data_IF_535439239489
#
_entry.id   IF_535439239489
#
_cell.length_a   1.000
_cell.length_b   1.000
_cell.length_c   1.000
_cell.angle_alpha   90.00
_cell.angle_beta   90.00
_cell.angle_gamma   90.00
#
_symmetry.space_group_name_H-M   'P 1'
#
loop_
_entity.id
_entity.type
_entity.pdbx_description
1 polymer ?
#
# COMPACT_ATOMS: atom_id res chain seq x y z
N UNK A 1 22.99 40.11 -39.59
CA UNK A 1 22.95 40.46 -38.26
C UNK A 1 22.01 39.52 -38.26
N UNK A 2 20.82 39.18 -38.79
CA UNK A 2 19.35 38.76 -38.71
C UNK A 2 19.86 36.64 -38.97
N UNK A 3 20.20 37.36 -39.94
CA UNK A 3 20.99 35.25 -40.62
C UNK A 3 21.47 34.89 -39.18
N UNK A 4 22.26 34.89 -38.60
CA UNK A 4 23.12 35.07 -37.53
C UNK A 4 22.09 34.54 -36.08
N UNK A 5 20.83 35.62 -35.96
CA UNK A 5 20.22 35.69 -35.08
C UNK A 5 18.93 34.60 -35.31
N UNK A 6 18.83 34.16 -36.55
CA UNK A 6 17.84 33.28 -36.59
C UNK A 6 17.66 31.84 -36.76
N UNK A 7 19.37 31.78 -37.22
CA UNK A 7 19.54 30.65 -37.12
C UNK A 7 20.25 29.99 -35.79
N UNK A 8 20.69 31.06 -34.81
CA UNK A 8 20.80 30.54 -33.53
C UNK A 8 19.49 30.42 -32.63
N UNK A 9 18.39 30.92 -33.07
CA UNK A 9 17.00 30.91 -32.48
C UNK A 9 16.40 29.73 -33.02
N UNK A 10 16.43 29.06 -34.08
CA UNK A 10 16.15 27.92 -34.74
C UNK A 10 16.88 26.78 -33.93
N UNK A 11 18.23 26.81 -34.16
CA UNK A 11 19.24 25.92 -33.26
C UNK A 11 18.40 25.90 -31.35
N UNK A 12 18.41 26.32 -31.16
CA UNK A 12 17.57 26.67 -29.76
C UNK A 12 16.36 26.70 -29.36
N UNK A 13 15.65 26.81 -30.11
CA UNK A 13 14.26 26.28 -30.07
C UNK A 13 14.41 24.46 -30.76
N UNK A 14 15.08 24.27 -31.61
CA UNK A 14 15.13 22.75 -31.66
C UNK A 14 15.59 21.96 -30.77
N UNK A 15 16.68 22.47 -29.72
CA UNK A 15 17.23 21.94 -28.36
C UNK A 15 16.09 21.90 -27.49
N UNK A 16 15.59 23.33 -26.68
CA UNK A 16 14.78 23.10 -25.83
C UNK A 16 13.67 22.45 -26.23
N UNK A 17 12.93 22.61 -27.89
CA UNK A 17 11.89 21.79 -27.24
C UNK A 17 12.28 20.00 -27.21
N UNK A 18 13.42 19.18 -28.01
CA UNK A 18 14.25 18.25 -27.72
C UNK A 18 14.36 17.58 -26.30
N UNK A 19 14.64 18.60 -25.47
CA UNK A 19 14.80 18.89 -24.51
C UNK A 19 13.75 18.53 -23.44
N UNK A 20 12.66 19.04 -23.51
CA UNK A 20 11.29 19.30 -22.65
C UNK A 20 10.74 17.76 -23.38
N UNK A 21 11.11 17.02 -24.84
CA UNK A 21 10.53 15.96 -25.31
C UNK A 21 10.98 14.65 -24.49
N UNK A 22 12.16 14.71 -24.27
CA UNK A 22 12.93 13.65 -23.88
C UNK A 22 12.78 13.77 -22.24
N UNK A 23 12.05 14.55 -21.65
CA UNK A 23 12.50 14.97 -20.02
C UNK A 23 11.20 14.30 -20.16
N UNK A 24 9.73 14.71 -20.67
CA UNK A 24 8.63 14.39 -20.36
C UNK A 24 8.02 12.85 -20.93
N UNK A 25 9.03 12.42 -22.08
CA UNK A 25 8.85 10.55 -22.71
C UNK A 25 9.71 9.98 -21.04
N UNK A 26 10.98 10.44 -20.66
CA UNK A 26 11.44 9.84 -19.80
C UNK A 26 10.51 9.87 -18.53
N UNK A 27 9.54 10.75 -18.30
CA UNK A 27 8.95 10.95 -17.13
C UNK A 27 7.91 10.07 -17.16
N UNK A 28 7.19 9.68 -18.60
CA UNK A 28 6.03 8.72 -18.63
C UNK A 28 6.42 7.42 -18.57
N UNK A 29 7.64 7.24 -19.00
CA UNK A 29 8.18 5.89 -18.99
C UNK A 29 8.86 5.62 -17.54
N UNK A 30 9.36 6.52 -16.99
CA UNK A 30 9.62 6.26 -15.94
C UNK A 30 8.41 6.18 -14.22
N UNK A 31 7.27 6.60 -14.46
CA UNK A 31 6.54 6.64 -14.25
C UNK A 31 5.46 5.14 -13.98
N UNK A 32 5.95 4.49 -15.23
CA UNK A 32 5.20 3.38 -16.08
C UNK A 32 5.67 1.98 -15.21
N UNK A 33 7.25 2.31 -15.60
CA UNK A 33 7.98 1.17 -15.00
C UNK A 33 7.66 1.07 -13.53
N UNK A 34 8.09 2.50 -12.50
CA UNK A 34 7.18 2.54 -11.29
C UNK A 34 6.14 1.71 -10.83
N UNK A 35 5.03 2.27 -11.87
CA UNK A 35 3.91 1.39 -11.31
C UNK A 35 4.15 -0.50 -11.83
N UNK A 36 4.60 -0.22 -12.84
CA UNK A 36 5.29 -1.53 -12.89
C UNK A 36 5.81 -2.32 -11.75
N UNK A 37 6.82 -1.65 -11.14
CA UNK A 37 7.49 -2.42 -10.26
C UNK A 37 6.90 -2.22 -9.38
N UNK A 38 5.74 -1.35 -8.51
CA UNK A 38 5.13 -1.56 -7.50
C UNK A 38 4.34 -2.43 -6.88
N UNK A 39 3.65 -2.25 -8.58
CA UNK A 39 2.85 -4.04 -8.42
C UNK A 39 3.29 -4.77 -8.33
N UNK A 40 4.45 -5.25 -8.52
CA UNK A 40 5.24 -6.58 -8.65
C UNK A 40 5.90 -6.42 -6.66
N UNK A 41 6.04 -5.18 -6.06
CA UNK A 41 6.47 -5.14 -5.14
C UNK A 41 5.22 -5.36 -3.88
N UNK A 42 4.12 -4.77 -4.33
CA UNK A 42 3.01 -4.93 -3.53
C UNK A 42 2.31 -6.51 -3.71
N UNK A 43 2.37 -6.72 -4.83
CA UNK A 43 2.21 -8.47 -4.99
C UNK A 43 3.09 -9.31 -3.84
N UNK A 44 4.14 -9.13 -3.69
CA UNK A 44 5.47 -9.96 -3.40
C UNK A 44 4.35 -10.68 -1.66
N UNK A 45 4.35 -11.90 -1.51
CA UNK A 45 4.04 -12.45 -0.22
C UNK A 45 5.45 -11.91 0.84
N UNK A 46 5.02 -12.36 2.28
CA UNK A 46 6.36 -11.84 3.39
C UNK A 46 6.98 -13.12 3.06
N UNK A 47 6.74 -14.00 2.94
CA UNK A 47 7.89 -14.83 2.64
C UNK A 47 8.65 -14.86 1.75
N UNK A 48 8.07 -14.51 0.35
CA UNK A 48 8.93 -14.13 -0.82
C UNK A 48 10.00 -13.00 -0.95
N UNK A 49 9.56 -12.01 0.22
CA UNK A 49 10.12 -11.04 0.04
C UNK A 49 11.42 -10.74 0.70
N UNK A 50 11.46 -11.82 2.18
CA UNK A 50 12.40 -11.86 2.22
C UNK A 50 12.75 -12.94 3.20
N UNK A 51 13.41 -14.45 2.84
CA UNK A 51 13.38 -15.48 3.72
C UNK A 51 14.05 -15.79 5.13
N UNK A 52 15.02 -15.03 5.43
CA UNK A 52 15.84 -14.68 6.30
C UNK A 52 15.09 -13.93 7.29
N UNK A 53 14.32 -12.84 7.01
CA UNK A 53 13.78 -11.50 8.01
C UNK A 53 12.36 -12.82 8.47
N UNK A 54 11.83 -13.34 7.57
CA UNK A 54 10.53 -14.20 7.80
C UNK A 54 11.22 -15.58 8.44
N UNK A 55 11.84 -16.48 8.07
CA UNK A 55 11.88 -17.14 9.14
C UNK A 55 12.51 -16.83 10.94
N UNK A 56 12.95 -15.36 10.47
CA UNK A 56 13.36 -14.78 12.22
C UNK A 56 12.26 -14.25 13.08
N UNK A 57 11.40 -13.67 11.96
CA UNK A 57 9.82 -13.30 12.37
C UNK A 57 9.12 -14.65 13.04
N UNK A 58 9.32 -15.66 12.44
CA UNK A 58 8.49 -17.18 12.36
C UNK A 58 8.86 -17.83 13.79
N UNK A 59 10.26 -17.41 14.18
CA UNK A 59 11.01 -18.46 15.08
C UNK A 59 10.74 -17.73 16.61
N UNK A 60 10.95 -16.03 16.04
CA UNK A 60 10.60 -15.48 17.16
C UNK A 60 9.12 -15.52 17.71
N UNK A 61 7.57 -15.49 17.25
CA UNK A 61 6.40 -15.66 17.05
C UNK A 61 6.40 -16.60 17.79
N UNK A 62 7.03 -18.30 17.19
CA UNK A 62 6.54 -19.55 17.65
C UNK A 62 7.13 -19.73 18.82
N UNK A 63 8.72 -19.37 19.12
CA UNK A 63 9.19 -19.65 20.27
C UNK A 63 9.00 -19.13 21.94
N UNK A 64 9.01 -17.74 21.23
CA UNK A 64 8.71 -16.59 22.41
C UNK A 64 7.27 -16.01 22.59
N UNK A 65 6.80 -15.80 21.94
CA UNK A 65 5.44 -15.19 21.61
C UNK A 65 4.37 -16.26 21.97
N UNK A 66 4.56 -17.49 21.00
CA UNK A 66 3.51 -18.64 21.42
C UNK A 66 3.35 -18.97 23.23
N UNK A 67 4.28 -19.57 23.33
CA UNK A 67 3.73 -19.28 25.17
C UNK A 67 3.39 -18.29 26.02
N UNK A 68 3.93 -17.41 26.02
CA UNK A 68 2.59 -16.08 26.58
C UNK A 68 1.75 -16.03 26.50
N UNK A 69 1.13 -16.10 25.02
CA UNK A 69 -0.26 -16.12 24.03
C UNK A 69 -0.85 -17.60 24.94
N UNK A 70 -0.45 -18.70 25.04
CA UNK A 70 -0.71 -19.44 26.32
C UNK A 70 -1.08 -19.44 27.72
N UNK A 71 -0.34 -18.45 28.32
CA UNK A 71 -0.40 -17.87 29.40
C UNK A 71 -1.26 -17.17 29.44
N UNK A 72 -1.77 -16.00 28.48
CA UNK A 72 -2.97 -15.19 28.12
C UNK A 72 -4.50 -16.56 27.93
N UNK A 73 -4.20 -16.69 27.19
CA UNK A 73 -5.67 -17.99 26.90
C UNK A 73 -5.64 -18.49 28.17
N UNK A 74 -4.79 -19.24 28.95
CA UNK A 74 -5.44 -19.75 30.51
C UNK A 74 -5.85 -18.90 31.33
N UNK A 75 -5.53 -17.78 31.89
CA UNK A 75 -6.05 -16.67 32.14
C UNK A 75 -7.51 -16.23 31.55
N UNK A 76 -7.85 -16.41 30.39
CA UNK A 76 -9.05 -15.77 29.89
C UNK A 76 -9.75 -16.91 30.27
N UNK A 77 -9.36 -18.21 29.97
CA UNK A 77 -10.56 -19.25 29.86
C UNK A 77 -10.54 -19.38 31.48
N UNK A 78 -9.82 -19.32 32.40
CA UNK A 78 -9.92 -19.52 33.76
C UNK A 78 -10.93 -18.22 34.34
N UNK A 79 -11.21 -16.65 33.94
CA UNK A 79 -11.66 -16.14 34.06
C UNK A 79 -13.27 -16.63 33.67
N UNK A 80 -13.46 -17.06 32.36
CA UNK A 80 -14.75 -17.03 31.52
C UNK A 80 -15.43 -18.24 32.61
N UNK A 81 -14.87 -19.44 33.19
CA UNK A 81 -15.13 -20.18 34.05
C UNK A 81 -15.52 -20.00 35.28
N UNK A 82 -14.89 -19.05 35.78
CA UNK A 82 -15.32 -18.46 37.07
C UNK A 82 -16.78 -17.50 36.83
N UNK A 83 -16.74 -16.78 35.67
CA UNK A 83 -17.96 -15.66 35.18
C UNK A 83 -19.29 -17.10 35.64
N UNK A 84 -18.98 -17.93 34.98
CA UNK A 84 -20.08 -19.03 34.32
C UNK A 84 -20.26 -19.67 35.95
N UNK A 85 -19.72 -19.67 36.45
CA UNK A 85 -19.95 -20.32 38.10
C UNK A 85 -20.18 -19.57 39.33
N UNK A 86 -20.19 -17.76 39.00
CA UNK A 86 -20.91 -17.07 39.39
C UNK A 86 -22.07 -16.67 38.84
N UNK A 87 -22.53 -16.38 37.57
CA UNK A 87 -23.65 -16.13 37.37
C UNK A 87 -25.09 -16.98 37.40
N UNK A 88 -23.96 -18.43 37.72
CA UNK A 88 -25.16 -19.95 37.83
C UNK A 88 -25.43 -20.10 39.73
N UNK A 89 -25.03 -19.00 40.38
CA UNK A 89 -25.32 -19.26 41.91
C UNK A 89 -26.36 -19.29 42.22
N UNK A 90 -27.28 -19.63 41.59
CA UNK A 90 -28.85 -20.45 42.32
C UNK A 90 -28.81 -21.71 42.31
N UNK A 91 -27.80 -22.25 42.99
CA UNK A 91 -27.89 -23.66 43.77
C UNK A 91 -28.84 -24.49 43.29
N UNK A 92 -29.93 -24.90 41.58
CA UNK A 92 -30.38 -25.82 41.52
C UNK A 92 -30.74 -26.49 40.59
N UNK A 93 -29.49 -25.55 39.03
CA UNK A 93 -29.80 -26.64 37.92
C UNK A 93 -28.43 -25.71 37.50
N UNK A 94 -26.87 -26.93 37.95
CA UNK A 94 -25.65 -27.30 37.54
C UNK A 94 -25.89 -27.31 35.65
N UNK A 95 -25.93 -26.61 35.25
CA UNK A 95 -25.97 -27.28 33.37
C UNK A 95 -25.36 -27.79 32.85
N UNK A 96 -24.99 -28.87 32.95
CA UNK A 96 -23.55 -29.84 32.47
C UNK A 96 -23.12 -29.41 31.22
N UNK A 97 -24.45 -28.66 29.95
CA UNK A 97 -24.35 -28.65 28.63
C UNK A 97 -23.35 -26.80 28.90
N UNK A 98 -23.34 -26.26 29.92
CA UNK A 98 -22.72 -24.85 29.77
C UNK A 98 -21.20 -25.19 29.70
N UNK A 99 -20.86 -26.47 30.65
CA UNK A 99 -19.20 -27.01 30.94
C UNK A 99 -18.81 -27.38 29.42
N UNK A 100 -19.82 -27.97 29.15
CA UNK A 100 -19.13 -28.78 27.45
C UNK A 100 -18.90 -28.05 26.44
N UNK A 101 -19.71 -26.83 26.18
CA UNK A 101 -19.59 -25.54 25.27
C UNK A 101 -18.24 -24.98 25.74
N UNK A 102 -18.61 -24.55 27.60
CA UNK A 102 -16.41 -23.88 27.71
C UNK A 102 -15.48 -24.98 27.61
N UNK A 103 -15.70 -26.23 27.47
CA UNK A 103 -14.31 -26.81 26.98
C UNK A 103 -13.94 -26.77 25.56
N UNK A 104 -15.50 -27.60 24.40
CA UNK A 104 -15.17 -27.00 23.15
C UNK A 104 -14.76 -25.32 22.74
N UNK A 105 -15.04 -24.67 23.30
CA UNK A 105 -14.51 -23.07 23.15
C UNK A 105 -12.92 -22.86 23.17
N UNK A 106 -12.61 -23.40 24.50
CA UNK A 106 -10.98 -23.71 25.04
C UNK A 106 -10.32 -24.48 23.91
N UNK A 107 -10.86 -25.68 23.77
CA UNK A 107 -10.21 -26.52 22.69
C UNK A 107 -10.22 -26.11 21.35
N UNK A 108 -11.01 -25.12 20.73
CA UNK A 108 -11.18 -23.79 19.57
C UNK A 108 -10.07 -23.06 19.84
N UNK A 109 -9.84 -22.75 20.79
CA UNK A 109 -8.80 -21.19 21.01
C UNK A 109 -7.60 -21.94 21.04
N UNK A 110 -7.22 -23.14 21.87
CA UNK A 110 -6.13 -24.13 21.51
C UNK A 110 -5.58 -23.76 20.03
N UNK A 111 -6.87 -24.99 19.22
CA UNK A 111 -6.54 -24.74 17.85
C UNK A 111 -5.96 -23.27 17.19
N UNK A 112 -7.06 -22.47 17.20
CA UNK A 112 -7.04 -21.44 16.14
C UNK A 112 -5.49 -20.29 16.71
N UNK A 113 -4.96 -20.77 18.65
CA UNK A 113 -3.69 -20.42 18.59
C UNK A 113 -2.88 -21.05 18.01
N UNK A 114 -2.51 -22.63 18.35
CA UNK A 114 -1.57 -23.05 17.39
C UNK A 114 -1.64 -22.84 16.46
N UNK A 115 -2.11 -22.30 15.32
CA UNK A 115 -2.26 -22.62 13.74
C UNK A 115 -2.45 -20.89 13.95
N UNK A 116 -1.96 -19.92 14.53
CA UNK A 116 -2.29 -18.14 14.46
C UNK A 116 -1.05 -18.14 13.41
N UNK A 117 0.30 -18.51 13.11
CA UNK A 117 1.10 -17.80 11.87
C UNK A 117 0.45 -18.61 10.48
N UNK A 118 -0.18 -19.53 10.68
CA UNK A 118 -1.04 -19.98 9.12
C UNK A 118 -1.88 -19.33 9.04
N UNK A 119 -2.87 -18.62 9.83
CA UNK A 119 -4.31 -17.77 9.77
C UNK A 119 -3.61 -16.61 9.71
N UNK A 120 -2.17 -15.67 9.98
CA UNK A 120 -1.93 -14.63 9.37
C UNK A 120 -1.20 -14.66 8.15
N UNK A 121 -0.78 -15.99 7.53
CA UNK A 121 -0.38 -15.89 6.16
C UNK A 121 -1.57 -15.99 4.92
N UNK A 122 -2.67 -17.02 5.52
CA UNK A 122 -3.69 -17.13 4.74
C UNK A 122 -4.16 -15.72 4.46
N UNK A 123 -4.73 -15.02 5.49
CA UNK A 123 -4.89 -13.62 5.34
C UNK A 123 -4.49 -12.61 4.35
N UNK A 124 -2.89 -13.03 4.19
CA UNK A 124 -1.86 -12.36 3.24
C UNK A 124 -2.22 -12.84 1.77
N UNK A 125 -2.59 -14.08 1.94
CA UNK A 125 -2.48 -14.88 0.43
C UNK A 125 -4.19 -14.04 -0.48
N UNK A 126 -4.78 -14.18 0.58
CA UNK A 126 -6.04 -13.45 -0.14
C UNK A 126 -5.78 -12.10 -0.28
N UNK A 127 -5.10 -11.12 0.32
CA UNK A 127 -5.14 -9.72 -0.18
C UNK A 127 -4.42 -9.56 -0.90
N UNK A 128 -3.46 -10.68 -1.27
CA UNK A 128 -2.27 -10.63 -2.35
C UNK A 128 -2.96 -11.14 -3.70
N UNK A 129 -3.85 -12.38 -3.92
CA UNK A 129 -5.01 -12.63 -4.83
C UNK A 129 -5.64 -11.48 -5.41
N UNK A 130 -6.19 -10.40 -4.16
CA UNK A 130 -6.79 -9.10 -4.97
C UNK A 130 -6.28 -7.44 -5.06
N UNK A 131 -4.74 -7.70 -4.66
CA UNK A 131 -3.43 -6.72 -5.10
C UNK A 131 -3.13 -7.49 -6.56
N UNK A 132 -3.18 -8.65 -6.64
CA UNK A 132 -2.63 -9.15 -8.13
C UNK A 132 -3.65 -8.44 -9.26
N UNK A 133 -4.71 -9.07 -9.21
CA UNK A 133 -5.85 -8.83 -10.14
C UNK A 133 -6.28 -7.37 -10.07
N UNK A 134 -6.21 -6.60 -9.32
CA UNK A 134 -6.61 -4.71 -9.22
C UNK A 134 -4.87 -4.43 -9.91
N UNK A 135 -3.72 -5.22 -9.82
CA UNK A 135 -2.65 -4.67 -10.55
C UNK A 135 -2.70 -5.10 -12.05
N UNK A 136 -3.33 -6.03 -12.64
CA UNK A 136 -3.52 -6.29 -13.99
C UNK A 136 -4.48 -5.74 -14.73
N UNK A 137 -5.52 -5.03 -14.31
CA UNK A 137 -6.29 -3.94 -14.48
C UNK A 137 -5.69 -2.81 -14.75
N UNK A 138 -5.27 -2.29 -13.85
CA UNK A 138 -4.76 -0.74 -13.72
C UNK A 138 -2.71 -0.81 -15.33
N UNK A 139 -2.30 -1.73 -15.22
CA UNK A 139 -1.92 -2.08 -16.46
C UNK A 139 -2.31 -1.79 -17.49
N UNK A 140 -3.17 -2.23 -17.77
CA UNK A 140 -3.96 -2.43 -19.08
C UNK A 140 -4.87 -0.73 -19.33
N UNK A 141 -5.00 -0.09 -18.48
CA UNK A 141 -5.60 1.48 -18.53
C UNK A 141 -4.45 2.06 -18.85
N UNK A 142 -3.44 2.14 -18.51
CA UNK A 142 -1.96 3.60 -17.96
C UNK A 142 -1.57 3.72 -19.37
N UNK A 143 -1.29 3.29 -20.10
CA UNK A 143 0.03 3.25 -21.48
C UNK A 143 -0.53 4.64 -22.01
N UNK A 144 0.44 4.84 -22.26
CA UNK A 144 0.34 6.58 -23.11
C UNK A 144 0.85 6.19 -24.06
N UNK A 145 -0.32 6.48 -24.81
CA UNK A 145 -0.01 6.60 -26.65
C UNK A 145 0.82 7.26 -27.00
N UNK A 146 1.43 6.80 -28.11
CA UNK A 146 2.43 7.51 -28.95
C UNK A 146 1.87 8.96 -29.15
N UNK A 147 0.46 8.67 -29.97
CA UNK A 147 -0.32 10.07 -30.43
C UNK A 147 -0.56 11.15 -29.49
N UNK A 148 -0.45 10.77 -27.71
CA UNK A 148 -0.40 11.98 -27.34
C UNK A 148 0.97 12.96 -27.34
N UNK A 149 2.26 12.37 -27.18
CA UNK A 149 3.43 13.07 -27.38
C UNK A 149 3.77 13.57 -29.11
N UNK A 150 3.47 13.37 -30.13
CA UNK A 150 3.08 13.98 -31.24
C UNK A 150 2.47 15.30 -31.08
N UNK A 151 1.47 15.70 -30.25
CA UNK A 151 0.39 16.73 -30.32
C UNK A 151 1.03 17.31 -29.28
N UNK A 152 1.89 17.12 -28.44
CA UNK A 152 2.61 17.87 -27.64
C UNK A 152 4.12 18.74 -28.57
N UNK A 153 4.55 17.87 -29.18
CA UNK A 153 6.09 18.52 -29.96
C UNK A 153 4.81 19.22 -31.12
N UNK A 154 3.78 19.37 -31.81
CA UNK A 154 3.05 19.93 -32.62
C UNK A 154 2.74 21.61 -31.88
N UNK A 155 2.75 21.31 -30.65
CA UNK A 155 2.57 22.73 -30.08
C UNK A 155 3.34 23.52 -29.55
N UNK A 156 4.54 22.57 -29.27
CA UNK A 156 6.15 22.78 -28.57
C UNK A 156 6.84 23.58 -29.77
N UNK A 157 6.34 23.50 -30.98
CA UNK A 157 6.93 23.41 -32.24
C UNK A 157 6.14 25.15 -32.68
N UNK A 158 5.43 25.49 -32.27
CA UNK A 158 4.45 26.39 -32.47
C UNK A 158 4.59 27.60 -31.68
N UNK A 159 5.41 27.48 -30.27
CA UNK A 159 5.83 28.22 -29.43
C UNK A 159 7.22 29.11 -29.65
N UNK A 160 7.12 30.35 -28.91
CA UNK A 160 8.26 31.66 -28.87
C UNK A 160 9.51 30.84 -27.91
N UNK A 161 10.47 31.40 -28.08
CA UNK A 161 11.81 30.67 -27.58
C UNK A 161 11.90 30.89 -25.95
N UNK A 162 11.15 32.08 -25.78
CA UNK A 162 11.15 32.86 -23.91
C UNK A 162 10.47 31.46 -23.91
N UNK A 163 9.24 31.16 -23.60
CA UNK A 163 8.21 30.73 -23.04
C UNK A 163 9.15 29.06 -23.53
N UNK A 164 9.56 28.98 -24.21
CA UNK A 164 10.50 27.21 -24.10
C UNK A 164 11.64 27.34 -23.28
N UNK A 165 12.11 28.22 -22.99
CA UNK A 165 13.24 28.31 -22.02
C UNK A 165 12.25 28.07 -20.72
N UNK A 166 11.60 28.83 -20.20
CA UNK A 166 10.69 28.73 -19.14
C UNK A 166 10.35 26.98 -19.64
N UNK A 167 9.71 26.93 -19.82
CA UNK A 167 9.19 25.38 -19.80
C UNK A 167 10.08 24.35 -19.43
N UNK A 168 11.37 24.66 -20.77
CA UNK A 168 12.76 23.52 -20.22
C UNK A 168 13.06 23.81 -18.81
N UNK A 169 13.19 24.96 -18.11
CA UNK A 169 13.71 25.02 -16.70
C UNK A 169 12.69 24.40 -16.08
N UNK A 170 11.73 24.60 -16.18
CA UNK A 170 10.64 23.85 -15.40
C UNK A 170 10.23 22.40 -15.43
N UNK A 171 10.69 21.65 -16.46
CA UNK A 171 10.74 20.77 -16.85
C UNK A 171 12.04 19.96 -16.30
N UNK A 172 12.91 20.47 -15.76
CA UNK A 172 14.07 20.20 -15.07
C UNK A 172 13.27 20.04 -13.46
N UNK A 173 12.77 20.80 -12.96
CA UNK A 173 12.24 20.85 -11.52
C UNK A 173 11.71 19.38 -11.77
N UNK A 174 10.65 18.92 -12.65
CA UNK A 174 9.75 17.91 -12.86
C UNK A 174 10.51 16.55 -12.49
N UNK A 175 11.82 16.67 -13.16
CA UNK A 175 12.80 15.27 -13.16
C UNK A 175 13.51 15.08 -11.33
N UNK A 176 13.59 15.98 -11.04
CA UNK A 176 13.91 16.47 -9.32
C UNK A 176 13.08 15.51 -8.67
N UNK A 177 11.70 16.44 -8.80
CA UNK A 177 9.98 15.66 -7.98
C UNK A 177 9.99 14.04 -8.14
N UNK A 178 10.02 13.87 -9.31
CA UNK A 178 9.92 12.39 -9.81
C UNK A 178 11.24 11.51 -8.96
N UNK A 179 12.25 11.87 -8.84
CA UNK A 179 13.67 11.02 -8.20
C UNK A 179 13.12 10.88 -6.72
N UNK A 180 12.50 12.20 -6.12
CA UNK A 180 11.64 12.33 -4.41
C UNK A 180 10.59 11.30 -4.36
N UNK A 181 9.67 11.24 -5.51
CA UNK A 181 8.51 10.33 -5.42
C UNK A 181 9.48 9.03 -5.47
N UNK A 182 10.29 8.42 -6.25
CA UNK A 182 10.85 7.03 -6.64
C UNK A 182 11.24 6.81 -5.22
N UNK A 183 12.13 7.36 -4.10
CA UNK A 183 11.81 7.49 -3.38
C UNK A 183 11.10 7.02 -2.07
N UNK A 184 10.02 8.13 -1.79
CA UNK A 184 8.46 7.94 -0.93
C UNK A 184 8.45 6.69 -1.32
N UNK A 185 8.18 6.08 -2.51
CA UNK A 185 7.11 5.25 -2.99
C UNK A 185 8.11 4.07 -2.46
N UNK A 186 9.88 3.77 -2.37
CA UNK A 186 10.66 2.99 -2.00
C UNK A 186 10.32 2.74 -0.71
N UNK A 187 10.23 3.76 0.53
CA UNK A 187 10.36 3.76 1.93
C UNK A 187 8.54 3.05 2.34
N UNK A 188 7.79 3.62 1.45
CA UNK A 188 6.20 3.44 1.74
C UNK A 188 6.12 1.67 1.98
N UNK A 189 6.82 1.20 0.69
CA UNK A 189 6.62 -0.05 0.10
C UNK A 189 7.33 -1.00 0.71
N UNK A 190 8.56 -0.78 1.18
CA UNK A 190 9.11 -1.56 2.19
C UNK A 190 8.60 -1.01 4.09
N UNK A 191 8.04 0.09 4.31
CA UNK A 191 7.33 0.11 5.69
C UNK A 191 6.53 -0.69 5.91
N UNK A 192 5.20 -0.96 4.86
CA UNK A 192 4.22 -1.43 4.82
C UNK A 192 4.77 -2.89 5.19
N UNK A 193 5.93 -3.66 4.54
CA UNK A 193 6.24 -5.39 4.58
C UNK A 193 6.86 -4.85 6.22
N UNK A 194 7.38 -4.27 6.67
CA UNK A 194 7.96 -4.26 8.14
C UNK A 194 6.56 -4.06 9.18
N UNK A 195 5.86 -3.48 9.01
CA UNK A 195 4.50 -3.47 9.30
C UNK A 195 3.76 -4.90 9.27
N UNK A 196 3.82 -5.56 8.49
CA UNK A 196 3.36 -6.99 8.38
C UNK A 196 3.96 -7.85 9.39
N UNK A 197 5.45 -7.80 9.14
CA UNK A 197 6.07 -8.30 10.20
C UNK A 197 6.05 -8.09 11.89
N UNK A 198 5.81 -6.73 11.84
CA UNK A 198 5.64 -6.70 13.04
C UNK A 198 4.40 -7.15 14.12
N UNK A 199 3.54 -6.84 13.12
CA UNK A 199 1.85 -7.49 13.15
C UNK A 199 1.73 -9.18 13.57
N UNK A 200 2.52 -9.80 12.32
CA UNK A 200 2.38 -11.20 12.35
C UNK A 200 3.26 -11.85 13.92
N UNK A 201 4.24 -10.91 14.19
CA UNK A 201 5.30 -11.32 15.26
C UNK A 201 4.49 -11.28 16.73
N UNK A 202 3.96 -10.61 16.78
CA UNK A 202 3.07 -10.51 18.21
C UNK A 202 1.24 -11.05 17.70
N UNK A 203 1.13 -11.97 16.44
CA UNK A 203 -0.51 -11.92 16.65
C UNK A 203 -0.79 -13.30 17.48
N UNK A 204 0.08 -14.05 18.20
CA UNK A 204 -0.38 -15.07 18.81
C UNK A 204 -1.54 -14.39 20.23
N UNK A 205 -0.82 -13.64 20.42
CA UNK A 205 -1.29 -12.84 22.03
C UNK A 205 -3.08 -12.07 21.99
N UNK A 206 -3.01 -11.59 20.60
CA UNK A 206 -4.63 -11.06 21.04
C UNK A 206 -5.10 -12.36 20.10
N UNK A 207 -4.63 -13.00 18.95
CA UNK A 207 -5.66 -14.40 18.74
C UNK A 207 -5.90 -15.41 19.97
N UNK A 208 -4.89 -15.75 21.33
CA UNK A 208 -5.89 -15.93 22.25
C UNK A 208 -6.72 -15.58 22.81
N UNK A 209 -6.73 -13.88 22.68
CA UNK A 209 -8.26 -13.07 23.27
C UNK A 209 -9.51 -13.37 22.45
N UNK A 210 -9.25 -14.01 21.10
CA UNK A 210 -10.18 -13.73 20.27
C UNK A 210 -11.89 -14.76 20.50
N UNK A 211 -11.74 -16.16 21.64
CA UNK A 211 -12.59 -17.30 21.29
C UNK A 211 -13.58 -16.55 22.68
N UNK A 212 -12.94 -15.42 23.33
CA UNK A 212 -13.81 -15.14 24.54
C UNK A 212 -14.53 -14.23 24.50
N UNK A 213 -16.03 -13.93 24.84
CA UNK A 213 -17.00 -12.98 24.29
C UNK A 213 -16.97 -11.32 24.70
N UNK A 214 -15.79 -10.91 26.27
CA UNK A 214 -15.46 -9.87 27.16
C UNK A 214 -14.72 -9.49 26.17
N UNK A 215 -13.14 -9.81 26.15
CA UNK A 215 -11.89 -9.46 25.12
C UNK A 215 -11.52 -9.87 24.28
N UNK A 216 -12.44 -10.98 23.51
CA UNK A 216 -12.81 -11.01 21.75
C UNK A 216 -12.47 -10.00 20.90
N UNK A 217 -13.04 -8.77 21.17
CA UNK A 217 -13.09 -7.22 20.70
C UNK A 217 -11.70 -7.20 20.29
N UNK A 218 -11.00 -7.55 21.19
CA UNK A 218 -9.60 -6.96 21.23
C UNK A 218 -8.36 -8.00 19.90
N UNK A 219 -9.26 -9.42 20.02
CA UNK A 219 -8.84 -10.29 19.13
C UNK A 219 -8.94 -9.82 17.34
N UNK A 220 -10.80 -9.45 17.78
CA UNK A 220 -11.23 -9.23 16.11
C UNK A 220 -10.55 -7.64 15.28
N UNK A 221 -10.26 -6.65 16.42
CA UNK A 221 -10.01 -5.42 16.28
C UNK A 221 -8.31 -5.81 15.41
N UNK A 222 -7.99 -6.96 16.27
CA UNK A 222 -6.69 -7.13 15.44
C UNK A 222 -6.83 -7.81 14.11
N UNK A 223 -7.53 -8.75 13.77
CA UNK A 223 -7.52 -9.58 12.46
C UNK A 223 -7.99 -7.93 11.40
N UNK A 224 -9.41 -7.25 12.11
CA UNK A 224 -9.50 -5.91 11.13
C UNK A 224 -8.07 -5.28 10.52
N UNK A 225 -7.32 -4.85 11.63
CA UNK A 225 -5.77 -4.42 11.14
C UNK A 225 -4.94 -5.30 10.34
N UNK A 226 -5.21 -6.33 10.42
CA UNK A 226 -4.41 -7.48 9.44
C UNK A 226 -4.86 -7.64 8.34
N UNK A 227 -5.97 -7.28 8.26
CA UNK A 227 -6.94 -7.55 6.80
C UNK A 227 -6.54 -6.01 6.58
N UNK A 228 -6.45 -4.58 7.36
CA UNK A 228 -6.20 -3.06 6.87
C UNK A 228 -5.11 -3.40 6.33
N UNK A 229 -3.86 -4.05 6.99
CA UNK A 229 -2.68 -3.69 6.55
C UNK A 229 -2.52 -4.62 5.18
N UNK A 230 -3.30 -5.97 4.96
CA UNK A 230 -2.75 -6.77 3.53
C UNK A 230 -3.74 -5.83 2.54
N UNK A 231 -4.69 -5.14 2.74
CA UNK A 231 -5.38 -4.44 1.85
C UNK A 231 -4.60 -3.33 1.58
N UNK A 232 -3.97 -2.80 2.44
CA UNK A 232 -3.34 -1.63 2.16
C UNK A 232 -2.47 -1.11 0.69
N UNK A 233 -1.78 -2.79 0.45
CA UNK A 233 -0.87 -2.72 -0.82
C UNK A 233 -2.07 -2.54 -1.92
N UNK A 234 -3.39 -2.51 -2.23
CA UNK A 234 -4.40 -2.49 -2.95
C UNK A 234 -4.60 -1.04 -3.46
N UNK A 235 -4.60 -0.11 -2.04
CA UNK A 235 -5.21 1.13 -1.95
C UNK A 235 -3.33 2.29 -2.87
N UNK A 236 -2.21 1.63 -2.47
CA UNK A 236 -1.23 2.28 -2.86
C UNK A 236 -1.71 2.20 -4.66
N UNK A 237 -1.79 0.83 -4.72
CA UNK A 237 -2.22 0.74 -6.70
C UNK A 237 -2.99 1.85 -7.08
N UNK A 238 -3.98 1.89 -6.61
CA UNK A 238 -5.54 2.36 -6.64
C UNK A 238 -5.12 4.08 -6.44
N UNK A 239 -4.20 4.81 -5.74
CA UNK A 239 -3.80 5.71 -5.44
C UNK A 239 -2.59 6.40 -7.14
N UNK A 240 -1.69 5.04 -7.03
CA UNK A 240 -0.78 5.07 -8.56
C UNK A 240 -1.25 5.28 -9.76
N UNK A 241 -2.66 4.47 -9.59
CA UNK A 241 -3.42 4.17 -11.41
C UNK A 241 -4.07 6.00 -11.37
N UNK A 242 -4.75 6.18 -10.11
CA UNK A 242 -5.22 7.58 -10.06
C UNK A 242 -4.64 9.03 -10.86
N UNK A 243 -3.14 8.69 -10.19
CA UNK A 243 -2.29 9.68 -10.63
C UNK A 243 -1.99 9.37 -12.10
N UNK A 244 -1.59 8.43 -12.45
CA UNK A 244 -1.27 8.09 -14.33
C UNK A 244 -2.50 8.62 -14.70
N UNK A 245 -3.75 8.21 -14.70
CA UNK A 245 -5.17 9.09 -15.18
C UNK A 245 -4.86 10.73 -15.29
N UNK A 246 -5.05 11.19 -13.98
CA UNK A 246 -4.90 12.49 -13.74
C UNK A 246 -3.76 13.09 -14.75
N UNK A 247 -2.63 12.40 -14.91
CA UNK A 247 -1.34 13.39 -15.29
C UNK A 247 -1.90 13.40 -16.83
N UNK A 248 -2.30 11.87 -17.78
CA UNK A 248 -2.83 11.86 -19.20
C UNK A 248 -3.83 13.21 -19.25
N UNK A 249 -4.90 13.34 -18.31
CA UNK A 249 -6.01 14.46 -18.17
C UNK A 249 -5.16 15.99 -18.56
N UNK A 250 -3.65 15.77 -18.17
CA UNK A 250 -3.61 17.24 -18.33
C UNK A 250 -2.30 17.63 -19.62
N UNK A 251 -1.68 16.44 -20.20
CA UNK A 251 -1.09 16.51 -21.54
C UNK A 251 -2.30 16.93 -22.65
N UNK A 252 -3.30 16.43 -22.15
CA UNK A 252 -4.21 16.60 -23.24
C UNK A 252 -4.79 18.25 -23.34
N UNK A 253 -4.84 19.22 -22.45
CA UNK A 253 -5.43 20.35 -22.11
C UNK A 253 -5.16 21.52 -22.91
N UNK A 254 -4.14 21.16 -23.89
CA UNK A 254 -3.37 22.22 -24.97
C UNK A 254 -2.48 23.44 -23.92
N UNK A 255 -2.36 23.92 -22.64
CA UNK A 255 -1.65 24.65 -22.23
C UNK A 255 -0.26 23.90 -21.27
N UNK A 256 0.76 23.75 -22.12
CA UNK A 256 2.10 23.47 -21.71
C UNK A 256 2.86 24.13 -20.70
N UNK A 257 2.25 25.25 -20.05
CA UNK A 257 2.50 25.69 -18.61
C UNK A 257 1.95 25.50 -17.69
N UNK A 258 0.83 25.32 -17.87
CA UNK A 258 -0.42 25.04 -16.99
C UNK A 258 -0.27 23.48 -16.69
N UNK A 259 -0.29 22.83 -17.88
CA UNK A 259 0.09 21.03 -17.76
C UNK A 259 1.66 20.78 -16.86
N UNK A 260 2.43 21.58 -16.81
CA UNK A 260 3.74 21.48 -16.14
C UNK A 260 3.38 21.40 -14.47
N UNK A 261 2.96 23.11 -14.39
CA UNK A 261 2.57 22.85 -12.13
C UNK A 261 1.49 22.08 -12.01
N UNK A 262 0.63 21.15 -13.30
CA UNK A 262 -0.63 20.53 -13.01
C UNK A 262 0.23 19.36 -12.27
N UNK A 263 1.18 18.46 -13.25
CA UNK A 263 2.08 17.27 -12.79
C UNK A 263 2.60 17.59 -11.58
N UNK A 264 2.82 18.43 -10.85
CA UNK A 264 3.75 19.03 -10.21
C UNK A 264 2.51 18.85 -8.44
N UNK A 265 1.84 19.46 -9.16
CA UNK A 265 0.79 19.40 -8.51
C UNK A 265 -0.03 18.18 -7.88
N UNK A 266 -0.38 17.49 -9.01
CA UNK A 266 -0.71 15.91 -8.69
C UNK A 266 0.84 14.55 -8.38
N UNK A 267 1.84 15.21 -8.16
CA UNK A 267 2.92 14.45 -7.43
C UNK A 267 2.99 14.44 -6.39
N UNK A 268 2.67 15.57 -5.88
CA UNK A 268 2.88 16.32 -4.43
C UNK A 268 1.42 15.72 -3.59
N UNK A 269 0.66 15.88 -4.51
CA UNK A 269 -1.00 15.13 -3.88
C UNK A 269 -0.95 13.65 -3.64
N UNK A 270 -0.43 12.93 -4.82
CA UNK A 270 0.16 10.75 -4.84
C UNK A 270 0.83 11.21 -3.23
N UNK A 271 2.03 11.70 -3.33
CA UNK A 271 3.01 11.48 -1.92
C UNK A 271 2.04 11.80 -0.67
N UNK A 272 1.46 12.47 -0.34
CA UNK A 272 0.43 12.62 0.44
C UNK A 272 -0.67 11.82 0.67
N UNK A 273 -1.54 11.41 -0.32
CA UNK A 273 -2.13 9.80 -0.57
C UNK A 273 -1.37 8.88 0.16
N UNK A 274 -0.27 8.36 -0.48
CA UNK A 274 0.76 7.74 -0.12
C UNK A 274 0.66 7.21 0.78
N UNK A 275 1.21 8.51 1.99
CA UNK A 275 1.16 8.18 2.94
C UNK A 275 0.02 7.77 3.79
N UNK A 276 -0.70 8.05 3.80
CA UNK A 276 -2.54 8.44 4.43
C UNK A 276 -3.02 7.03 3.69
N UNK A 277 -2.39 6.38 3.34
CA UNK A 277 -3.09 5.11 2.68
C UNK A 277 -3.19 3.93 4.12
N UNK A 278 -2.16 4.03 4.59
CA UNK A 278 -2.08 3.11 5.99
C UNK A 278 -3.17 3.71 7.26
N UNK A 279 -3.78 4.57 7.19
CA UNK A 279 -4.84 5.17 7.98
C UNK A 279 -6.56 5.15 7.45
N UNK A 280 -6.14 5.09 5.76
CA UNK A 280 -7.69 5.18 5.40
C UNK A 280 -7.92 3.37 5.22
N UNK A 281 -6.68 2.52 5.42
CA UNK A 281 -7.31 1.28 5.07
C UNK A 281 -7.90 0.70 6.50
N UNK A 282 -7.17 1.54 8.33
CA UNK A 282 -7.24 0.73 9.25
C UNK A 282 -9.17 1.69 9.27
N UNK A 283 -9.21 2.63 8.87
CA UNK A 283 -10.82 2.95 9.05
C UNK A 283 -11.58 2.51 8.54
N UNK A 284 -11.34 1.84 7.12
CA UNK A 284 -12.30 0.50 6.05
C UNK A 284 -12.70 -0.69 6.64
N UNK A 285 -11.47 -1.18 7.35
CA UNK A 285 -12.08 -2.51 7.99
C UNK A 285 -12.62 -2.28 9.61
N UNK A 286 -12.40 -0.61 10.33
CA UNK A 286 -12.93 -0.37 11.45
C UNK A 286 -11.60 -1.13 12.73
N UNK A 287 -10.31 -1.06 11.90
CA UNK A 287 -9.31 -1.07 13.31
C UNK A 287 -9.25 -0.07 13.61
N UNK A 288 -9.91 -0.04 15.16
CA UNK A 288 -9.57 1.04 15.81
C UNK A 288 -8.66 0.81 17.05
#
# INVERSE_FOLDING_TARGET
>A
MDFLTDWLTNWLKELLIGGIMGNLEGLTDYVNAQVGEIAVQVGTTPAAWNAGVFSLIRQLSETVILPIAGLVLTFVATYELIQMLLEKNNMHEFDVANIYKWMFKTACAILILSNTFNIVMAVFDVSQSVITQAGGLIQGSTDITPDMMAELETTLEGMDLGPLLGLWLQSSIIGVTMWALGIVIFVLVYGRMLEIYLLTSLAPIPMATLAHREVGQTGQNYLRSLFAVGFQGMLILVCVAIYAVLVQGIVTSGDPIGAIWGIVGYTVLLCFMLFKTGGIAQRIFGAH
#
